data_IF_614556486120
#
_entry.id   IF_614556486120
#
_cell.length_a   1.000
_cell.length_b   1.000
_cell.length_c   1.000
_cell.angle_alpha   90.00
_cell.angle_beta   90.00
_cell.angle_gamma   90.00
#
_symmetry.space_group_name_H-M   'P 1'
#
loop_
_entity.id
_entity.type
_entity.pdbx_description
1 polymer ?
#
# COMPACT_ATOMS: atom_id res chain seq x y z
N UNK A 1 43.97 37.94 -12.51
CA UNK A 1 44.15 36.46 -12.21
C UNK A 1 42.67 35.92 -11.71
N UNK A 2 42.02 35.32 -12.12
CA UNK A 2 41.15 34.72 -12.44
C UNK A 2 40.65 33.76 -11.64
N UNK A 3 39.74 33.91 -9.96
CA UNK A 3 39.42 32.51 -9.59
C UNK A 3 37.37 32.32 -9.54
N UNK A 4 37.76 31.89 -10.47
CA UNK A 4 35.92 31.40 -11.04
C UNK A 4 36.19 29.63 -10.36
N UNK A 5 35.93 29.43 -8.99
CA UNK A 5 35.93 28.20 -8.36
C UNK A 5 34.27 27.88 -8.28
N UNK A 6 33.90 27.19 -9.89
CA UNK A 6 33.01 26.32 -10.45
C UNK A 6 32.31 25.36 -9.20
N UNK A 7 31.43 25.81 -8.39
CA UNK A 7 30.95 24.52 -7.55
C UNK A 7 29.51 24.05 -8.33
N UNK A 8 29.93 23.02 -8.51
CA UNK A 8 28.92 22.38 -9.09
C UNK A 8 27.33 21.85 -8.21
N UNK A 9 26.50 22.93 -8.90
CA UNK A 9 25.31 23.18 -8.08
C UNK A 9 24.66 21.97 -8.46
N UNK A 10 24.93 20.54 -7.42
CA UNK A 10 23.53 19.51 -7.54
C UNK A 10 22.72 19.71 -7.31
N UNK A 11 21.77 20.46 -8.27
CA UNK A 11 20.19 20.22 -7.82
C UNK A 11 19.42 19.21 -7.51
N UNK A 12 19.57 18.66 -6.31
CA UNK A 12 19.18 17.64 -5.36
C UNK A 12 18.00 18.24 -5.25
N UNK A 13 16.61 18.07 -6.15
CA UNK A 13 15.08 18.32 -6.07
C UNK A 13 15.19 17.39 -4.82
N UNK A 14 15.12 17.64 -3.33
CA UNK A 14 15.08 17.01 -2.41
C UNK A 14 13.27 16.28 -2.31
N UNK A 15 13.89 14.82 -2.84
CA UNK A 15 12.14 14.18 -2.70
C UNK A 15 11.83 14.74 -1.46
N UNK A 16 10.51 14.62 -0.99
CA UNK A 16 9.66 15.20 -0.35
C UNK A 16 9.61 13.90 0.88
N UNK A 17 9.92 14.27 2.07
CA UNK A 17 9.95 13.39 3.24
C UNK A 17 8.98 11.96 3.39
N UNK A 18 9.08 11.06 4.15
CA UNK A 18 7.90 9.93 4.15
C UNK A 18 7.36 10.42 5.18
N UNK A 19 5.74 10.63 4.53
CA UNK A 19 4.37 11.11 5.87
C UNK A 19 4.04 10.14 6.62
N UNK A 20 4.46 9.92 7.85
CA UNK A 20 3.66 9.14 8.66
C UNK A 20 1.70 9.19 8.55
N UNK A 21 1.12 9.68 8.24
CA UNK A 21 -0.23 9.83 7.69
C UNK A 21 -0.51 9.09 7.09
N UNK A 22 0.35 9.05 5.73
CA UNK A 22 -0.01 7.80 4.43
C UNK A 22 0.66 6.63 5.03
N UNK A 23 1.54 6.08 5.93
CA UNK A 23 1.67 4.81 6.48
C UNK A 23 -0.12 4.38 7.38
N UNK A 24 -0.61 5.35 7.99
CA UNK A 24 -1.18 5.04 8.83
C UNK A 24 -2.72 5.06 7.82
N UNK A 25 -2.96 5.66 7.09
CA UNK A 25 -3.79 5.46 5.72
C UNK A 25 -3.76 4.50 5.09
N UNK A 26 -2.26 3.75 4.80
CA UNK A 26 -2.62 2.54 4.06
C UNK A 26 -2.74 1.53 5.12
N UNK A 27 -2.09 1.45 6.15
CA UNK A 27 -2.55 0.41 7.23
C UNK A 27 -4.16 0.11 7.60
N UNK A 28 -5.05 1.69 7.25
CA UNK A 28 -6.43 1.55 7.90
C UNK A 28 -7.28 1.25 6.71
N UNK A 29 -6.75 1.11 5.62
CA UNK A 29 -7.54 0.67 4.34
C UNK A 29 -7.34 -0.70 4.23
N UNK A 30 -6.12 -0.97 4.01
CA UNK A 30 -6.30 -2.50 3.85
C UNK A 30 -6.62 -3.06 4.50
N UNK A 31 -6.31 -2.67 6.37
CA UNK A 31 -7.03 -3.94 7.25
C UNK A 31 -8.91 -3.74 7.07
N UNK A 32 -9.45 -2.46 6.71
CA UNK A 32 -10.94 -1.97 6.94
C UNK A 32 -11.60 -2.86 5.05
N UNK A 33 -10.64 -2.53 3.97
CA UNK A 33 -11.06 -3.21 3.01
C UNK A 33 -10.87 -4.99 3.16
N UNK A 34 -9.88 -5.30 3.30
CA UNK A 34 -9.86 -6.81 3.66
C UNK A 34 -10.85 -7.42 4.74
N UNK A 35 -10.97 -6.64 5.71
CA UNK A 35 -12.29 -7.67 7.02
C UNK A 35 -13.47 -7.32 6.20
N UNK A 36 -13.39 -6.12 5.25
CA UNK A 36 -14.75 -5.67 4.62
C UNK A 36 -15.12 -6.80 4.11
N UNK A 37 -14.09 -7.10 3.02
CA UNK A 37 -14.48 -8.03 1.97
C UNK A 37 -14.09 -9.68 2.97
N UNK A 38 -13.89 -10.11 3.75
CA UNK A 38 -13.85 -11.21 4.18
C UNK A 38 -15.33 -11.22 4.64
N UNK A 39 -15.75 -10.78 5.67
CA UNK A 39 -17.35 -10.26 6.12
C UNK A 39 -18.43 -10.61 4.78
N UNK A 40 -18.03 -9.92 3.85
CA UNK A 40 -18.94 -10.28 2.93
C UNK A 40 -19.46 -11.37 2.46
N UNK A 41 -17.87 -12.37 2.14
CA UNK A 41 -17.97 -13.49 1.73
C UNK A 41 -18.42 -14.23 2.46
N UNK A 42 -18.47 -13.92 4.39
CA UNK A 42 -18.79 -14.75 5.06
C UNK A 42 -20.44 -14.62 4.88
N UNK A 43 -21.04 -13.73 4.73
CA UNK A 43 -22.48 -13.00 4.56
C UNK A 43 -23.07 -13.77 3.64
N UNK A 44 -22.19 -13.96 2.51
CA UNK A 44 -23.18 -13.88 0.98
C UNK A 44 -22.97 -15.90 0.84
N UNK A 45 -22.22 -16.31 2.09
CA UNK A 45 -22.09 -17.52 1.58
C UNK A 45 -21.36 -18.33 -0.02
N UNK A 46 -20.48 -17.44 -0.18
CA UNK A 46 -19.69 -17.77 -1.76
C UNK A 46 -19.05 -18.80 -1.70
N UNK A 47 -18.45 -19.23 -2.41
CA UNK A 47 -17.65 -20.42 -2.63
C UNK A 47 -16.37 -19.75 -2.21
N UNK A 48 -14.95 -20.28 -1.80
CA UNK A 48 -13.75 -20.39 -1.40
C UNK A 48 -13.15 -19.81 -2.37
N UNK A 49 -13.26 -19.73 -4.20
CA UNK A 49 -12.32 -19.00 -4.64
C UNK A 49 -12.59 -17.66 -4.46
N UNK A 50 -14.28 -17.56 -4.30
CA UNK A 50 -14.05 -15.92 -4.12
C UNK A 50 -13.43 -15.30 -2.63
N UNK A 51 -13.50 -15.86 -1.98
CA UNK A 51 -12.26 -15.89 -0.32
C UNK A 51 -11.02 -15.42 -0.70
N UNK A 52 -10.58 -16.23 -1.84
CA UNK A 52 -9.61 -15.82 -2.52
C UNK A 52 -9.08 -14.53 -3.32
N UNK A 53 -10.05 -14.35 -3.94
CA UNK A 53 -10.45 -13.32 -4.46
C UNK A 53 -10.68 -11.98 -4.22
N UNK A 54 -11.75 -12.04 -2.47
CA UNK A 54 -11.59 -11.28 -1.92
C UNK A 54 -9.95 -10.61 -0.67
N UNK A 55 -9.17 -11.08 -0.89
CA UNK A 55 -8.08 -11.36 -0.50
C UNK A 55 -7.13 -10.27 -1.27
N UNK A 56 -7.16 -10.62 -2.57
CA UNK A 56 -6.66 -9.74 -3.42
C UNK A 56 -7.10 -8.39 -3.71
N UNK A 57 -8.35 -8.28 -3.54
CA UNK A 57 -9.08 -7.21 -4.40
C UNK A 57 -8.86 -6.25 -3.12
N UNK A 58 -9.32 -5.90 -1.91
CA UNK A 58 -9.22 -5.56 -1.17
C UNK A 58 -7.75 -4.78 -1.06
N UNK A 59 -6.46 -5.24 -1.10
CA UNK A 59 -5.38 -5.05 -0.96
C UNK A 59 -5.11 -4.16 -2.13
N UNK A 60 -5.50 -4.93 -3.10
CA UNK A 60 -5.29 -3.96 -4.42
C UNK A 60 -5.79 -2.50 -4.33
N UNK A 61 -6.99 -2.28 -3.95
CA UNK A 61 -7.68 -0.85 -3.87
C UNK A 61 -7.54 -0.41 -3.27
N UNK A 62 -6.82 -0.84 -1.45
CA UNK A 62 -6.50 -0.27 -0.31
C UNK A 62 -5.11 0.88 -1.14
N UNK A 63 -3.91 0.07 -1.74
CA UNK A 63 -2.97 0.10 -2.47
C UNK A 63 -3.04 1.68 -3.21
N UNK A 64 -3.91 1.53 -4.24
CA UNK A 64 -4.54 1.94 -5.31
C UNK A 64 -4.91 3.49 -4.43
N UNK A 65 -5.62 3.47 -3.22
CA UNK A 65 -6.22 4.74 -2.89
C UNK A 65 -5.37 5.56 -1.79
N UNK A 66 -4.38 4.58 -2.03
CA UNK A 66 -2.89 4.71 -0.93
C UNK A 66 -2.35 5.72 -1.48
N UNK A 67 -2.00 5.48 -3.02
CA UNK A 67 -1.32 6.29 -3.98
C UNK A 67 -1.78 7.59 -4.46
N UNK A 68 -3.36 7.41 -4.59
CA UNK A 68 -4.21 8.70 -4.75
C UNK A 68 -3.87 9.53 -3.86
N UNK A 69 -3.89 9.38 -2.00
CA UNK A 69 -4.23 10.02 -1.29
C UNK A 69 -2.97 10.79 -0.55
N UNK A 70 -1.46 10.06 -0.75
CA UNK A 70 0.02 10.50 -0.59
C UNK A 70 0.09 11.26 -1.89
N UNK A 71 -0.24 11.15 -3.13
CA UNK A 71 -0.06 11.60 -4.55
C UNK A 71 1.74 11.63 -5.03
N UNK A 72 2.35 11.43 -3.83
CA UNK A 72 4.26 11.55 -3.52
C UNK A 72 4.81 10.19 -3.23
N UNK A 73 5.36 9.68 -3.31
CA UNK A 73 6.15 7.98 -3.16
C UNK A 73 4.84 7.10 -2.45
N UNK A 74 3.65 6.70 -3.16
CA UNK A 74 2.34 6.26 -3.25
C UNK A 74 3.17 4.90 -2.70
N UNK A 75 3.65 4.62 -3.51
CA UNK A 75 4.16 2.89 -3.58
C UNK A 75 5.05 2.43 -1.80
N UNK A 76 5.74 3.15 -1.48
CA UNK A 76 6.61 3.22 -0.03
C UNK A 76 5.37 3.33 0.94
N UNK A 77 4.52 4.52 0.74
CA UNK A 77 3.17 4.64 2.15
C UNK A 77 2.77 3.05 2.24
N UNK A 78 2.22 2.42 0.70
CA UNK A 78 1.60 1.81 0.93
C UNK A 78 1.88 0.35 0.97
N UNK A 79 3.80 -0.28 0.93
CA UNK A 79 4.36 -0.91 1.55
C UNK A 79 4.26 -0.60 2.89
N UNK A 80 4.57 -0.17 3.59
CA UNK A 80 5.22 0.23 5.04
C UNK A 80 3.85 -0.03 5.42
N UNK A 81 2.39 0.14 5.11
CA UNK A 81 1.61 0.21 6.01
C UNK A 81 1.06 -1.17 5.40
N UNK A 82 1.17 -1.67 4.22
CA UNK A 82 1.07 -3.70 4.25
C UNK A 82 1.52 -4.26 4.94
N UNK A 83 3.19 -3.84 4.72
CA UNK A 83 3.45 -4.78 6.09
C UNK A 83 3.35 -4.82 7.31
N UNK A 84 3.19 -3.52 8.40
CA UNK A 84 2.57 -3.37 9.01
C UNK A 84 0.73 -3.79 9.25
N UNK A 85 0.10 -3.96 8.26
CA UNK A 85 -0.92 -5.18 7.95
C UNK A 85 -1.00 -6.11 8.19
N UNK A 86 0.11 -6.42 7.95
CA UNK A 86 0.45 -8.58 7.51
C UNK A 86 -0.03 -9.14 9.36
N UNK A 87 0.70 -8.86 10.27
CA UNK A 87 0.59 -9.72 11.68
C UNK A 87 -0.97 -9.09 12.25
N UNK A 88 -1.59 -8.12 11.95
CA UNK A 88 -2.77 -7.72 12.29
C UNK A 88 -4.11 -8.29 11.41
N UNK A 89 -4.21 -8.21 10.33
CA UNK A 89 -4.65 -9.38 9.40
C UNK A 89 -4.65 -10.62 9.73
N UNK A 90 -3.13 -11.40 9.96
CA UNK A 90 -3.44 -12.58 10.05
C UNK A 90 -4.10 -12.76 11.17
N UNK A 91 -3.76 -12.44 12.27
CA UNK A 91 -4.20 -12.65 13.57
C UNK A 91 -5.98 -12.42 13.61
N UNK A 92 -6.17 -11.33 13.11
CA UNK A 92 -7.75 -10.54 13.60
C UNK A 92 -8.62 -11.23 12.26
N UNK A 93 -8.12 -11.36 11.21
CA UNK A 93 -9.09 -12.00 9.53
C UNK A 93 -9.19 -13.23 9.57
N UNK A 94 -7.62 -13.55 9.06
CA UNK A 94 -7.03 -14.70 8.33
C UNK A 94 -7.07 -15.72 9.55
N UNK A 95 -7.64 -15.48 10.63
CA UNK A 95 -7.51 -16.85 12.12
C UNK A 95 -5.77 -17.83 12.05
N UNK A 96 -4.54 -16.87 12.12
CA UNK A 96 -3.65 -17.06 11.72
C UNK A 96 -2.72 -17.81 10.36
N UNK A 97 -3.56 -17.78 9.41
CA UNK A 97 -2.99 -17.95 8.18
C UNK A 97 -2.15 -17.08 7.60
N UNK A 98 -1.00 -16.89 7.67
CA UNK A 98 0.35 -16.33 7.20
C UNK A 98 0.61 -15.49 6.29
N UNK A 99 -0.15 -16.92 5.32
CA UNK A 99 0.09 -17.07 3.61
C UNK A 99 -0.69 -15.53 2.97
N UNK A 100 -2.21 -15.61 3.74
CA UNK A 100 -3.27 -14.77 3.28
C UNK A 100 -2.77 -13.04 3.67
N UNK A 101 -2.13 -13.01 4.88
CA UNK A 101 -1.63 -11.21 5.31
C UNK A 101 -0.34 -11.17 4.45
N UNK A 102 0.69 -11.57 4.38
CA UNK A 102 1.31 -11.81 3.39
C UNK A 102 1.40 -11.36 2.04
N UNK A 103 0.29 -12.18 1.32
CA UNK A 103 -0.42 -11.85 -0.10
C UNK A 103 -0.72 -10.07 0.33
N UNK A 104 -2.01 -10.14 1.18
CA UNK A 104 -2.60 -8.84 1.57
C UNK A 104 -1.54 -7.54 1.32
N UNK A 105 0.10 -8.02 2.28
CA UNK A 105 0.79 -6.62 2.45
C UNK A 105 1.17 -6.42 1.32
N UNK A 106 1.77 -7.23 0.09
CA UNK A 106 2.60 -7.67 -1.10
C UNK A 106 1.25 -6.75 -2.00
N UNK A 107 0.41 -7.09 -2.15
CA UNK A 107 -0.99 -6.63 -3.32
C UNK A 107 -0.67 -5.00 -3.09
N UNK A 108 -0.75 -4.87 -1.50
CA UNK A 108 -1.22 -3.42 -1.61
C UNK A 108 0.13 -2.92 -2.08
N UNK A 109 1.07 -2.62 -1.70
CA UNK A 109 2.19 -2.59 -2.27
C UNK A 109 2.68 -2.28 -3.59
N UNK A 110 2.15 -3.63 -4.60
CA UNK A 110 2.48 -3.67 -5.94
C UNK A 110 1.52 -2.58 -6.05
N UNK A 111 0.17 -2.68 -5.92
CA UNK A 111 -0.43 -1.75 -6.39
C UNK A 111 -0.32 -0.02 -6.27
N UNK A 112 0.12 0.00 -4.77
CA UNK A 112 0.85 1.58 -4.94
C UNK A 112 1.40 2.06 -5.79
N UNK A 113 2.44 1.00 -5.89
CA UNK A 113 3.93 1.27 -6.40
C UNK A 113 3.15 1.46 -8.33
N UNK A 114 2.58 0.57 -8.52
CA UNK A 114 2.39 1.04 -9.94
C UNK A 114 1.54 1.77 -9.99
N UNK A 115 0.41 2.37 -9.35
CA UNK A 115 -0.39 3.27 -9.19
C UNK A 115 0.20 4.68 -9.16
N UNK A 116 1.09 4.65 -8.62
CA UNK A 116 2.25 5.90 -8.00
C UNK A 116 2.94 6.15 -9.82
N UNK A 117 3.42 4.67 -10.02
CA UNK A 117 3.99 5.14 -11.66
C UNK A 117 3.28 5.78 -12.73
N UNK A 118 1.88 5.20 -12.88
CA UNK A 118 0.62 6.18 -12.94
C UNK A 118 0.16 7.51 -12.94
N UNK A 119 0.22 7.40 -11.98
CA UNK A 119 0.45 8.95 -11.17
C UNK A 119 1.28 10.42 -11.64
N UNK A 120 2.73 9.57 -11.87
CA UNK A 120 4.26 10.16 -12.32
C UNK A 120 4.01 10.37 -13.78
N UNK A 121 2.84 9.52 -14.66
CA UNK A 121 2.66 9.68 -16.08
C UNK A 121 1.90 10.96 -16.88
N UNK A 122 0.76 11.18 -15.32
CA UNK A 122 -0.26 12.30 -15.33
C UNK A 122 0.29 13.59 -15.33
#
# INVERSE_FOLDING_TARGET
>A
MSRKTGRPQNGRTTKPPIQPSGIVFALGMNVMLVTGAQLLVTFTALPLTAEALATFVGPVIAGVLTAVYVRERGGIHAFLGGVISVPILTYLVFGGYWQFGIFAGAFCGLAGSLMELVLRRR
#
